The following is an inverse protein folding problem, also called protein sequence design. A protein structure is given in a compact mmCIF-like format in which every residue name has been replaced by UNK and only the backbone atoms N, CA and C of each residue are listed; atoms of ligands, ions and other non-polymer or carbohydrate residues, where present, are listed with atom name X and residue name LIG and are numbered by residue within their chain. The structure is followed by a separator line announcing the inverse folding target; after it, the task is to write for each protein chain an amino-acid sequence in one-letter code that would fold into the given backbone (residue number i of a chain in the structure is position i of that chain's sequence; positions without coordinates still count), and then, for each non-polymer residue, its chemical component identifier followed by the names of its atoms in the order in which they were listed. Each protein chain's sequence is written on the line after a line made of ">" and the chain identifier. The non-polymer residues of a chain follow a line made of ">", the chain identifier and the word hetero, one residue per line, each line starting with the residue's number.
data_IF_328000989224
#
_entry.id   IF_328000989224
#
_cell.length_a   1.000
_cell.length_b   1.000
_cell.length_c   1.000
_cell.angle_alpha   90.00
_cell.angle_beta   90.00
_cell.angle_gamma   90.00
#
_symmetry.space_group_name_H-M   'P 1'
#
loop_
_entity.id
_entity.type
_entity.pdbx_description
1 polymer ?
#
# COMPACT_ATOMS: atom_id res chain seq x y z
N UNK A 1 5.80 -12.04 -3.16
CA UNK A 1 5.55 -10.97 -3.79
C UNK A 1 4.32 -11.12 -4.83
N UNK A 2 3.32 -10.59 -4.74
CA UNK A 2 2.05 -10.83 -5.65
C UNK A 2 2.18 -10.58 -7.02
N UNK A 3 1.90 -11.54 -8.18
CA UNK A 3 2.46 -11.08 -9.26
C UNK A 3 2.02 -9.67 -10.05
N UNK A 4 0.36 -9.13 -9.30
CA UNK A 4 0.51 -8.07 -9.32
C UNK A 4 1.75 -6.74 -9.61
N UNK A 5 2.48 -6.94 -8.35
CA UNK A 5 3.39 -6.42 -8.17
C UNK A 5 4.86 -6.37 -9.07
N UNK A 6 4.97 -7.20 -10.05
CA UNK A 6 5.64 -8.02 -10.80
C UNK A 6 5.61 -7.43 -12.20
N UNK A 7 4.12 -7.09 -12.53
CA UNK A 7 3.51 -6.83 -13.53
C UNK A 7 3.06 -5.01 -13.58
N UNK A 8 3.33 -4.47 -12.87
CA UNK A 8 3.50 -3.50 -11.96
C UNK A 8 4.78 -3.00 -12.75
N UNK A 9 6.20 -3.00 -12.06
CA UNK A 9 6.95 -3.17 -12.15
C UNK A 9 7.71 -2.91 -13.43
N UNK A 10 7.05 -4.26 -14.57
CA UNK A 10 7.32 -4.43 -15.85
C UNK A 10 6.76 -3.29 -16.28
N UNK A 11 5.55 -2.73 -15.97
CA UNK A 11 4.72 -1.29 -17.08
C UNK A 11 5.31 -0.26 -16.48
N UNK A 12 5.97 0.20 -14.84
CA UNK A 12 7.00 1.40 -15.28
C UNK A 12 8.25 1.03 -15.92
N UNK A 13 8.80 -0.02 -15.63
CA UNK A 13 10.69 -0.33 -16.05
C UNK A 13 10.79 -0.47 -17.27
N UNK A 14 9.65 -1.45 -18.07
CA UNK A 14 10.02 -2.08 -18.95
C UNK A 14 11.03 -3.04 -19.16
N UNK A 15 11.62 -3.65 -18.04
CA UNK A 15 12.58 -4.44 -17.72
C UNK A 15 11.89 -6.01 -17.46
N UNK A 16 12.31 -6.44 -18.71
CA UNK A 16 11.50 -8.12 -18.92
C UNK A 16 12.08 -9.26 -18.24
N UNK A 17 13.11 -8.97 -17.30
CA UNK A 17 13.14 -9.71 -15.91
C UNK A 17 11.86 -9.63 -15.01
N UNK A 18 11.18 -8.26 -14.81
CA UNK A 18 9.74 -8.39 -14.00
C UNK A 18 8.46 -8.95 -14.48
N UNK A 19 8.73 -9.46 -16.38
CA UNK A 19 7.41 -10.47 -16.10
C UNK A 19 7.43 -11.93 -15.76
N UNK A 20 9.09 -11.99 -14.75
CA UNK A 20 9.24 -13.38 -14.74
C UNK A 20 8.45 -13.57 -13.27
N UNK A 21 7.77 -14.85 -13.47
CA UNK A 21 6.81 -14.77 -12.30
C UNK A 21 7.72 -16.15 -11.77
N UNK A 22 8.15 -16.50 -11.06
CA UNK A 22 8.86 -17.79 -9.76
C UNK A 22 7.59 -18.80 -10.28
N UNK A 23 8.05 -19.83 -10.67
CA UNK A 23 6.73 -21.13 -10.93
C UNK A 23 6.28 -21.48 -9.40
N UNK A 24 7.43 -21.40 -8.27
CA UNK A 24 6.39 -21.37 -6.82
C UNK A 24 5.28 -20.45 -6.59
N UNK A 25 5.31 -19.43 -7.13
CA UNK A 25 4.49 -18.12 -6.75
C UNK A 25 2.98 -18.44 -7.06
N UNK A 26 2.93 -19.28 -8.06
CA UNK A 26 1.51 -19.29 -8.51
C UNK A 26 1.16 -20.60 -8.29
N UNK A 27 2.22 -21.42 -7.46
CA UNK A 27 1.75 -23.30 -7.07
C UNK A 27 0.75 -23.06 -5.33
N UNK A 28 1.89 -21.99 -4.94
CA UNK A 28 1.63 -21.77 -3.07
C UNK A 28 0.08 -20.79 -2.95
N UNK A 29 -0.07 -20.49 -4.23
CA UNK A 29 -1.73 -19.69 -4.25
C UNK A 29 -3.03 -20.72 -4.04
N UNK A 30 -2.07 -21.98 -4.46
CA UNK A 30 -3.30 -23.10 -4.71
C UNK A 30 -3.24 -24.02 -3.69
N UNK A 31 -2.36 -24.33 -2.69
CA UNK A 31 -1.75 -25.56 -2.04
C UNK A 31 -2.47 -25.40 -0.54
N UNK A 32 -2.92 -24.62 -0.25
CA UNK A 32 -3.36 -24.75 1.23
C UNK A 32 -4.94 -25.40 1.61
N UNK A 33 -5.19 -25.42 0.16
CA UNK A 33 -7.28 -25.41 0.18
C UNK A 33 -7.87 -26.55 -0.23
N UNK A 34 -6.77 -27.76 -1.10
CA UNK A 34 -7.90 -28.77 -1.91
C UNK A 34 -7.83 -29.83 -2.21
N UNK A 35 -8.74 -30.15 -2.15
CA UNK A 35 -9.28 -32.11 -1.72
C UNK A 35 -9.69 -32.30 -3.52
N UNK A 36 -9.59 -31.38 -4.68
CA UNK A 36 -9.90 -31.92 -5.87
C UNK A 36 -9.05 -32.28 -6.50
N UNK A 37 -8.97 -33.14 -7.05
CA UNK A 37 -7.77 -33.63 -8.18
C UNK A 37 -8.03 -32.68 -9.35
N UNK A 38 -9.14 -32.32 -10.27
CA UNK A 38 -9.15 -31.27 -10.98
C UNK A 38 -8.29 -29.67 -11.03
N UNK A 39 -8.28 -29.29 -9.81
CA UNK A 39 -7.74 -28.17 -9.55
C UNK A 39 -6.32 -28.31 -9.39
N UNK A 40 -5.52 -29.11 -8.80
CA UNK A 40 -4.23 -30.08 -8.38
C UNK A 40 -3.57 -29.85 -10.34
N UNK A 41 -4.52 -30.53 -10.65
CA UNK A 41 -4.03 -30.44 -12.38
C UNK A 41 -3.89 -29.51 -12.97
N UNK A 42 -4.65 -28.24 -13.08
CA UNK A 42 -4.39 -27.34 -13.58
C UNK A 42 -3.47 -26.30 -12.58
N UNK A 43 -3.20 -26.51 -11.39
CA UNK A 43 -1.97 -25.59 -11.02
C UNK A 43 -0.65 -26.32 -11.57
N UNK A 44 -0.75 -27.42 -11.72
CA UNK A 44 0.80 -28.07 -12.13
C UNK A 44 0.60 -27.46 -13.87
N UNK A 45 -0.31 -27.77 -14.71
CA UNK A 45 -0.68 -27.10 -15.66
C UNK A 45 -0.11 -25.29 -15.90
N UNK A 46 -0.32 -24.95 -15.09
CA UNK A 46 -0.20 -22.72 -14.99
C UNK A 46 1.42 -23.05 -14.76
N UNK A 47 2.03 -23.90 -13.59
CA UNK A 47 3.55 -23.87 -13.07
C UNK A 47 3.62 -23.94 -14.58
N UNK A 48 3.35 -25.50 -15.47
CA UNK A 48 4.40 -25.76 -16.55
C UNK A 48 4.61 -24.41 -17.53
N UNK A 49 3.31 -23.90 -17.20
CA UNK A 49 2.82 -23.00 -18.51
C UNK A 49 4.06 -21.77 -18.36
N UNK A 50 3.98 -20.84 -16.86
CA UNK A 50 4.94 -20.05 -16.45
C UNK A 50 6.36 -20.60 -16.49
N UNK A 51 6.93 -21.47 -16.12
CA UNK A 51 8.01 -22.21 -16.62
C UNK A 51 8.69 -21.84 -18.47
N UNK A 52 7.66 -22.02 -18.82
CA UNK A 52 7.79 -22.06 -20.65
C UNK A 52 7.67 -20.51 -21.43
N UNK A 53 7.18 -20.07 -20.03
CA UNK A 53 6.71 -18.39 -20.73
C UNK A 53 8.06 -17.63 -19.93
N UNK A 54 8.53 -17.75 -18.71
CA UNK A 54 9.88 -17.15 -18.33
C UNK A 54 10.99 -17.35 -19.54
N UNK A 55 10.62 -18.62 -19.69
CA UNK A 55 12.48 -19.39 -21.06
C UNK A 55 12.18 -18.69 -22.39
N UNK A 56 10.64 -18.25 -22.81
CA UNK A 56 9.98 -17.45 -23.95
C UNK A 56 10.58 -15.88 -23.73
N UNK A 57 10.67 -15.36 -22.73
CA UNK A 57 11.24 -14.08 -22.31
C UNK A 57 12.60 -14.16 -22.64
N UNK A 58 13.50 -15.14 -21.96
CA UNK A 58 14.83 -14.96 -21.89
C UNK A 58 15.46 -15.46 -23.23
N UNK A 59 14.51 -16.06 -24.09
CA UNK A 59 14.81 -16.54 -25.28
C UNK A 59 14.18 -15.19 -26.29
N UNK A 60 13.80 -13.45 -26.02
CA UNK A 60 13.02 -13.34 -26.51
C UNK A 60 12.13 -13.48 -27.58
N UNK A 61 11.59 -14.64 -27.60
CA UNK A 61 10.31 -15.16 -28.46
C UNK A 61 9.18 -14.78 -28.20
N UNK A 62 8.73 -13.00 -28.84
CA UNK A 62 7.39 -12.49 -28.43
C UNK A 62 6.29 -13.31 -29.33
N UNK A 63 6.53 -14.07 -30.40
CA UNK A 63 5.33 -14.97 -30.33
C UNK A 63 4.79 -16.24 -29.52
N UNK A 64 5.68 -16.99 -28.83
CA UNK A 64 5.93 -17.80 -27.54
C UNK A 64 5.49 -17.48 -26.87
N UNK A 65 5.43 -15.75 -26.13
CA UNK A 65 4.97 -15.56 -25.11
C UNK A 65 4.00 -15.37 -25.03
N UNK A 66 2.97 -14.50 -26.25
CA UNK A 66 1.79 -14.20 -26.92
C UNK A 66 1.02 -15.73 -26.17
N UNK A 67 1.20 -16.93 -27.19
CA UNK A 67 1.25 -17.94 -27.20
C UNK A 67 0.56 -18.62 -25.77
N UNK A 68 1.65 -18.38 -24.90
CA UNK A 68 2.03 -18.94 -23.51
C UNK A 68 0.61 -18.27 -22.62
N UNK A 69 0.77 -16.64 -22.89
CA UNK A 69 0.10 -15.94 -21.86
C UNK A 69 -1.79 -16.34 -21.98
N UNK A 70 -2.08 -16.26 -23.58
CA UNK A 70 -3.23 -16.94 -23.80
C UNK A 70 -3.73 -18.20 -23.10
N UNK A 71 -2.88 -19.08 -23.15
CA UNK A 71 -2.70 -20.45 -22.33
C UNK A 71 -2.97 -20.10 -20.73
N UNK A 72 -2.46 -19.01 -20.47
CA UNK A 72 -2.49 -19.27 -18.79
C UNK A 72 -3.93 -18.45 -18.84
N UNK A 73 -4.32 -17.53 -19.32
CA UNK A 73 -5.64 -16.90 -19.54
C UNK A 73 -6.15 -17.67 -19.19
N UNK A 74 -6.67 -18.54 -20.01
CA UNK A 74 -7.69 -19.96 -20.21
C UNK A 74 -7.64 -21.13 -18.76
N UNK A 75 -6.11 -21.03 -18.29
CA UNK A 75 -5.87 -21.79 -17.24
C UNK A 75 -6.85 -21.20 -15.50
N UNK A 76 -6.55 -19.62 -15.69
CA UNK A 76 -6.90 -18.83 -14.69
C UNK A 76 -8.64 -19.12 -14.87
N UNK A 77 -8.98 -18.85 -15.62
CA UNK A 77 -10.58 -19.15 -15.87
C UNK A 77 -11.20 -19.82 -15.79
N UNK A 78 -10.03 -21.42 -16.14
CA UNK A 78 -10.98 -22.80 -15.75
C UNK A 78 -10.78 -22.53 -14.13
N UNK A 79 -9.87 -22.38 -13.23
CA UNK A 79 -9.75 -22.16 -11.76
C UNK A 79 -10.29 -21.59 -11.34
N UNK A 80 -10.90 -20.29 -11.46
CA UNK A 80 -12.10 -19.39 -11.32
C UNK A 80 -13.46 -20.61 -11.11
N UNK A 81 -13.86 -20.88 -12.50
CA UNK A 81 -14.97 -21.44 -12.35
C UNK A 81 -15.01 -22.99 -11.81
N UNK A 82 -14.27 -23.10 -11.39
CA UNK A 82 -13.98 -24.60 -10.69
C UNK A 82 -14.20 -24.08 -9.03
N UNK A 83 -13.64 -23.03 -8.82
CA UNK A 83 -13.83 -22.75 -7.42
C UNK A 83 -15.05 -22.04 -7.05
N UNK A 84 -15.85 -21.36 -7.99
CA UNK A 84 -16.81 -21.17 -7.93
C UNK A 84 -18.07 -22.08 -7.98
N UNK A 85 -17.42 -23.29 -8.53
CA UNK A 85 -18.69 -24.29 -7.69
C UNK A 85 -18.61 -25.11 -6.77
N UNK A 86 -17.23 -24.80 -5.91
CA UNK A 86 -17.17 -25.16 -4.73
C UNK A 86 -17.43 -24.00 -3.05
N UNK A 87 -18.01 -24.34 -2.41
CA UNK A 87 -18.35 -23.03 -1.42
C UNK A 87 -16.94 -23.21 -0.19
N UNK A 88 -15.63 -22.45 -1.03
CA UNK A 88 -14.40 -23.44 -0.54
C UNK A 88 -13.45 -22.26 0.31
N UNK A 89 -14.32 -20.88 0.45
CA UNK A 89 -13.33 -19.95 1.09
C UNK A 89 -12.01 -19.37 0.55
N UNK A 90 -11.46 -20.24 -1.36
CA UNK A 90 -10.87 -19.59 -1.95
C UNK A 90 -10.56 -18.38 -2.44
N UNK A 91 -9.17 -17.70 -2.33
CA UNK A 91 -9.49 -16.20 -2.77
C UNK A 91 -9.67 -16.06 -4.20
N UNK A 92 -11.20 -16.00 -4.98
CA UNK A 92 -11.19 -16.30 -6.15
C UNK A 92 -10.65 -14.53 -6.95
N UNK A 93 -10.98 -13.54 -6.19
CA UNK A 93 -10.47 -11.95 -6.47
C UNK A 93 -9.06 -12.35 -7.06
N UNK A 94 -7.92 -12.98 -6.13
CA UNK A 94 -7.09 -12.89 -6.72
C UNK A 94 -6.79 -13.51 -8.18
N UNK A 95 -7.42 -14.30 -8.72
CA UNK A 95 -7.47 -15.02 -10.14
C UNK A 95 -7.83 -14.06 -11.05
N UNK A 96 -8.76 -13.42 -10.59
CA UNK A 96 -9.43 -12.69 -11.10
C UNK A 96 -9.09 -10.97 -11.49
N UNK A 97 -8.33 -10.69 -10.49
CA UNK A 97 -7.11 -9.17 -10.47
C UNK A 97 -6.23 -9.75 -11.32
N UNK A 98 -5.50 -10.83 -11.81
CA UNK A 98 -4.30 -11.84 -12.57
C UNK A 98 -5.58 -11.50 -13.86
N UNK A 99 -6.50 -11.78 -14.32
CA UNK A 99 -7.18 -11.91 -15.39
C UNK A 99 -7.27 -10.58 -16.09
N UNK A 100 -7.84 -9.88 -15.22
CA UNK A 100 -7.54 -7.91 -15.58
C UNK A 100 -6.99 -7.26 -16.10
N UNK A 101 -5.63 -8.09 -15.29
CA UNK A 101 -4.16 -7.34 -15.58
C UNK A 101 -3.91 -7.79 -16.92
N UNK A 102 -4.32 -8.71 -17.24
CA UNK A 102 -3.57 -9.62 -18.35
C UNK A 102 -4.30 -8.81 -20.21
N UNK A 103 -5.36 -8.86 -19.64
CA UNK A 103 -6.93 -8.37 -20.47
C UNK A 103 -6.81 -6.66 -20.51
N UNK A 104 -6.16 -6.35 -19.59
CA UNK A 104 -6.06 -4.88 -19.97
C UNK A 104 -4.47 -4.74 -20.63
N UNK A 105 -3.67 -5.80 -21.45
CA UNK A 105 -2.63 -5.33 -21.98
C UNK A 105 -1.62 -5.21 -21.16
N UNK A 106 -0.46 -6.05 -21.52
CA UNK A 106 0.94 -5.81 -20.34
C UNK A 106 1.45 -4.81 -21.44
N UNK A 107 1.26 -3.77 -21.45
CA UNK A 107 1.78 -2.61 -22.19
C UNK A 107 2.92 -1.94 -21.99
N UNK A 108 4.09 -2.36 -22.95
CA UNK A 108 5.65 -1.63 -22.80
C UNK A 108 5.43 -0.10 -22.74
N UNK A 109 6.17 0.69 -21.75
CA UNK A 109 6.12 2.11 -22.04
C UNK A 109 6.80 2.60 -23.49
N UNK A 110 5.99 3.16 -23.66
CA UNK A 110 6.05 3.72 -25.27
C UNK A 110 7.53 4.75 -25.23
N UNK A 111 8.00 5.13 -23.90
CA UNK A 111 9.46 5.69 -23.54
C UNK A 111 10.01 5.38 -22.14
N UNK A 112 11.14 4.31 -22.52
CA UNK A 112 11.98 4.15 -21.75
C UNK A 112 12.33 5.46 -20.39
N UNK A 113 11.90 5.45 -19.16
CA UNK A 113 12.65 6.16 -18.02
C UNK A 113 14.33 6.53 -18.44
N UNK A 114 14.23 7.74 -19.29
CA UNK A 114 15.30 8.01 -19.62
C UNK A 114 16.71 7.82 -17.95
N UNK A 115 17.71 7.07 -17.73
CA UNK A 115 18.07 6.12 -16.95
C UNK A 115 19.57 7.52 -16.58
N UNK A 116 18.77 8.73 -16.30
CA UNK A 116 19.98 10.05 -15.71
C UNK A 116 20.82 9.29 -14.64
N UNK A 117 22.39 9.00 -15.61
CA UNK A 117 23.26 9.41 -14.72
C UNK A 117 23.75 10.43 -14.18
N UNK A 118 22.95 11.06 -12.83
CA UNK A 118 22.99 11.71 -12.18
C UNK A 118 23.56 10.99 -10.81
N UNK A 119 24.53 11.78 -10.17
CA UNK A 119 24.99 10.96 -8.38
C UNK A 119 23.85 10.97 -8.07
N UNK A 120 23.55 10.01 -6.95
CA UNK A 120 22.34 9.96 -6.41
C UNK A 120 22.67 11.41 -4.95
N UNK A 121 21.44 12.00 -5.30
CA UNK A 121 21.39 13.27 -4.34
C UNK A 121 21.06 12.77 -3.03
N UNK A 122 21.83 13.30 -2.14
CA UNK A 122 21.55 12.51 -0.93
C UNK A 122 21.06 12.81 -0.30
N UNK A 123 19.76 11.78 -0.22
CA UNK A 123 18.43 12.51 0.91
C UNK A 123 18.20 12.96 2.02
N UNK A 124 18.19 14.13 2.30
CA UNK A 124 18.25 14.92 3.39
C UNK A 124 17.41 14.50 4.83
N UNK A 125 17.44 13.97 5.60
CA UNK A 125 16.43 13.93 6.93
C UNK A 125 15.93 15.46 7.63
N UNK A 126 14.90 15.91 7.44
CA UNK A 126 14.12 16.38 8.65
C UNK A 126 14.64 16.09 9.76
N UNK A 127 15.03 17.59 10.81
CA UNK A 127 15.61 17.02 12.15
C UNK A 127 14.44 17.18 13.19
N UNK A 128 14.58 16.08 13.75
CA UNK A 128 13.54 15.81 14.95
C UNK A 128 13.01 17.01 15.72
N UNK A 129 12.00 17.09 15.67
CA UNK A 129 11.09 18.57 16.53
C UNK A 129 10.62 19.46 15.57
N UNK A 130 10.89 19.18 14.07
CA UNK A 130 10.68 20.55 13.04
C UNK A 130 9.14 20.69 13.12
N UNK A 131 8.80 21.81 13.46
CA UNK A 131 7.79 22.53 12.78
C UNK A 131 7.16 22.39 11.49
N UNK A 132 6.47 22.09 10.88
CA UNK A 132 5.91 22.53 9.62
C UNK A 132 4.28 23.20 9.28
N UNK A 133 4.30 23.81 7.84
CA UNK A 133 2.98 23.63 8.06
C UNK A 133 2.23 22.72 7.17
N UNK A 134 0.98 22.53 7.63
CA UNK A 134 -0.16 21.71 6.69
C UNK A 134 0.34 21.69 4.93
N UNK A 135 0.14 20.28 4.66
CA UNK A 135 1.03 20.62 3.06
C UNK A 135 2.50 20.49 3.29
N UNK A 136 3.06 21.01 4.72
CA UNK A 136 4.60 20.91 3.81
C UNK A 136 5.40 19.53 4.41
N UNK A 137 6.39 19.00 3.96
CA UNK A 137 6.71 17.41 3.73
C UNK A 137 8.09 17.43 4.76
N UNK A 138 7.66 16.24 5.97
CA UNK A 138 9.42 15.91 6.71
C UNK A 138 9.78 14.70 5.64
N UNK A 139 11.28 14.93 5.65
CA UNK A 139 11.70 13.27 5.44
C UNK A 139 12.24 12.75 6.46
N UNK A 140 11.61 11.56 6.87
CA UNK A 140 12.29 10.95 7.92
C UNK A 140 12.41 9.39 7.52
N UNK A 141 13.22 8.98 8.50
CA UNK A 141 13.54 7.34 7.94
C UNK A 141 12.54 6.56 9.44
N UNK A 142 12.06 5.37 8.38
CA UNK A 142 11.30 4.16 9.16
C UNK A 142 11.93 3.06 9.05
N UNK A 143 11.99 2.56 10.13
CA UNK A 143 12.44 0.80 10.15
C UNK A 143 11.25 -0.26 10.75
N UNK A 144 11.49 -1.11 10.08
CA UNK A 144 10.48 -2.15 10.33
C UNK A 144 11.24 -4.00 9.85
N UNK A 145 10.73 -4.88 10.50
CA UNK A 145 11.10 -5.74 9.99
C UNK A 145 12.90 -6.25 9.47
N UNK A 146 13.62 -5.36 10.28
CA UNK A 146 15.54 -5.39 10.01
C UNK A 146 15.58 -4.38 8.88
N UNK A 147 14.60 -4.40 8.21
CA UNK A 147 14.48 -2.75 6.79
C UNK A 147 14.71 -1.73 7.31
N UNK A 148 15.50 -0.78 6.68
CA UNK A 148 15.10 0.89 6.94
C UNK A 148 15.17 1.47 6.03
N UNK A 149 14.01 2.67 5.93
CA UNK A 149 14.30 3.71 4.54
C UNK A 149 13.71 4.85 4.90
N UNK A 150 14.22 5.82 3.83
CA UNK A 150 13.98 7.18 4.39
C UNK A 150 12.16 7.39 3.67
N UNK A 151 11.75 8.23 4.03
CA UNK A 151 9.82 8.61 3.60
C UNK A 151 10.00 9.86 3.81
N UNK A 152 9.14 10.38 2.90
CA UNK A 152 8.21 11.68 2.29
C UNK A 152 7.30 11.37 3.43
N UNK A 153 6.88 12.36 4.77
CA UNK A 153 5.67 12.35 5.32
C UNK A 153 4.75 13.68 5.24
N UNK A 154 3.96 14.13 4.88
CA UNK A 154 2.99 15.27 4.61
C UNK A 154 1.92 14.82 5.24
N UNK A 155 1.43 15.80 6.49
CA UNK A 155 -0.16 15.95 6.92
C UNK A 155 -0.72 17.11 6.16
N UNK A 156 -1.86 16.62 4.96
CA UNK A 156 -2.10 17.12 3.95
C UNK A 156 -3.47 18.22 3.91
N UNK A 157 -4.21 17.40 5.13
CA UNK A 157 -5.39 18.54 6.05
C UNK A 157 -5.50 17.81 6.85
N UNK A 158 -6.36 19.23 7.51
CA UNK A 158 -7.11 18.36 9.48
C UNK A 158 -7.94 19.20 9.00
N UNK A 159 -9.57 17.81 9.12
CA UNK A 159 -10.65 18.93 8.70
C UNK A 159 -11.58 18.44 10.41
N UNK A 160 -12.59 18.82 10.27
CA UNK A 160 -13.67 18.24 11.38
C UNK A 160 -14.71 17.42 10.34
N UNK A 161 -14.86 16.15 11.17
CA UNK A 161 -15.20 14.71 10.46
C UNK A 161 -17.03 16.01 10.49
N UNK A 162 -18.19 15.23 9.32
CA UNK A 162 -19.18 15.49 9.02
C UNK A 162 -19.70 14.44 9.64
N UNK A 163 -21.16 14.49 10.13
CA UNK A 163 -22.35 13.64 10.74
C UNK A 163 -22.08 12.32 9.57
N UNK A 164 -21.93 12.33 8.39
CA UNK A 164 -21.97 11.68 7.64
C UNK A 164 -20.51 10.37 7.18
N UNK A 165 -19.55 11.14 8.29
CA UNK A 165 -18.28 10.50 7.68
C UNK A 165 -18.50 9.52 9.65
N UNK A 166 -18.98 9.94 10.41
CA UNK A 166 -19.22 9.26 11.88
C UNK A 166 -20.48 8.24 12.24
N UNK A 167 -21.16 7.77 10.57
CA UNK A 167 -22.24 7.49 10.70
C UNK A 167 -21.81 5.66 11.20
N UNK A 168 -20.52 5.02 11.38
CA UNK A 168 -20.42 3.43 11.58
C UNK A 168 -20.06 3.93 13.01
N UNK A 169 -19.83 4.83 13.94
CA UNK A 169 -19.49 5.14 15.31
C UNK A 169 -21.25 5.06 15.97
N UNK A 170 -20.60 4.49 17.29
CA UNK A 170 -21.68 3.76 18.54
C UNK A 170 -22.29 5.72 18.40
N UNK A 171 -23.55 5.90 18.61
CA UNK A 171 -24.04 7.24 18.80
C UNK A 171 -24.20 8.00 20.39
N UNK A 172 -23.72 6.54 21.62
CA UNK A 172 -23.71 7.34 22.70
C UNK A 172 -22.34 7.25 22.97
N UNK A 173 -21.44 7.12 22.28
CA UNK A 173 -20.08 7.32 22.43
C UNK A 173 -19.47 8.75 21.71
N UNK A 174 -20.22 8.87 20.70
CA UNK A 174 -20.29 9.92 20.14
C UNK A 174 -20.87 11.11 21.11
N UNK A 175 -21.90 10.78 21.46
CA UNK A 175 -21.87 12.29 22.60
C UNK A 175 -20.85 12.65 23.75
N UNK A 176 -20.36 11.61 24.19
CA UNK A 176 -19.00 11.81 25.18
C UNK A 176 -17.90 12.67 24.59
N UNK A 177 -18.30 12.37 23.11
CA UNK A 177 -17.04 13.42 22.30
C UNK A 177 -17.35 14.73 21.92
N UNK A 178 -16.74 15.81 22.29
CA UNK A 178 -16.94 17.21 21.89
C UNK A 178 -17.22 17.18 20.04
N UNK A 179 -16.31 17.03 19.35
CA UNK A 179 -15.82 17.41 18.19
C UNK A 179 -15.06 15.89 17.46
N UNK A 180 -14.82 15.58 16.37
CA UNK A 180 -14.26 14.84 15.61
C UNK A 180 -13.54 15.52 14.73
N UNK A 181 -12.51 15.26 14.31
CA UNK A 181 -11.23 15.78 13.17
C UNK A 181 -10.37 14.61 12.44
N UNK A 182 -10.40 14.91 11.22
CA UNK A 182 -9.81 13.41 10.50
C UNK A 182 -8.50 14.48 10.40
N UNK A 183 -6.92 14.07 10.77
CA UNK A 183 -5.95 13.92 10.02
C UNK A 183 -5.76 13.22 8.69
N UNK A 184 -5.42 13.89 7.88
CA UNK A 184 -4.86 13.43 6.48
C UNK A 184 -3.74 13.38 6.08
N UNK A 185 -2.98 11.89 6.31
CA UNK A 185 -1.97 12.78 5.91
C UNK A 185 -1.35 11.02 4.51
N UNK A 186 -0.19 11.44 4.18
CA UNK A 186 0.73 11.32 2.60
C UNK A 186 1.78 10.43 3.34
N UNK A 187 2.21 9.24 2.83
CA UNK A 187 3.60 8.72 2.72
C UNK A 187 3.82 7.87 1.68
N UNK A 188 5.37 8.34 1.51
CA UNK A 188 5.80 7.83 0.28
C UNK A 188 7.43 7.81 0.49
N UNK A 189 7.74 6.95 -0.20
CA UNK A 189 9.46 5.81 -0.16
C UNK A 189 10.40 7.29 -0.95
N UNK A 190 11.73 7.84 -0.08
CA UNK A 190 11.74 8.78 -1.08
C UNK A 190 13.19 7.44 -1.34
N UNK A 191 13.28 6.89 -2.54
CA UNK A 191 14.36 6.37 -3.57
C UNK A 191 15.77 7.01 -3.32
N UNK A 192 17.02 6.73 -3.51
CA UNK A 192 18.11 7.20 -4.20
C UNK A 192 18.31 6.95 -5.32
N UNK A 193 17.50 4.82 -6.02
CA UNK A 193 17.58 4.59 -6.77
C UNK A 193 16.74 3.51 -6.47
N UNK A 194 15.93 3.56 -7.44
CA UNK A 194 14.20 2.42 -7.60
C UNK A 194 14.54 1.12 -7.52
N UNK A 195 15.80 1.10 -8.53
CA UNK A 195 15.92 -0.10 -8.93
C UNK A 195 16.53 -1.37 -8.41
N UNK A 196 17.45 -0.62 -7.39
CA UNK A 196 17.91 -1.42 -6.59
C UNK A 196 17.83 -0.97 -4.54
N UNK A 197 16.97 -0.36 -4.59
CA UNK A 197 16.63 0.48 -3.32
C UNK A 197 14.67 -0.58 -2.51
N UNK A 198 14.13 -0.94 -4.05
CA UNK A 198 12.87 -0.83 -3.50
C UNK A 198 12.18 -2.02 -2.46
N UNK A 199 13.16 -3.14 -2.91
CA UNK A 199 12.92 -4.71 -1.69
C UNK A 199 13.54 -4.40 -0.35
N UNK A 200 14.75 -3.23 -0.40
CA UNK A 200 15.26 -2.63 1.00
C UNK A 200 14.54 -2.10 2.02
N UNK A 201 13.03 -1.73 1.35
CA UNK A 201 12.44 -0.49 2.58
C UNK A 201 11.01 -1.20 2.87
N UNK A 202 11.08 -0.95 3.93
CA UNK A 202 9.88 -1.26 4.63
C UNK A 202 8.32 -1.50 4.11
N UNK A 203 7.91 -2.30 3.60
CA UNK A 203 6.76 -1.63 3.17
C UNK A 203 5.51 -0.91 3.60
N UNK A 204 5.37 -0.20 2.77
CA UNK A 204 4.23 1.42 3.43
C UNK A 204 3.34 0.74 4.08
N UNK A 205 2.91 -0.21 4.00
CA UNK A 205 1.33 -0.99 4.44
C UNK A 205 1.94 -1.18 5.99
N UNK A 206 2.95 -0.94 6.54
CA UNK A 206 2.94 -1.33 7.83
C UNK A 206 3.11 -0.05 8.74
N UNK A 207 3.09 1.62 8.06
CA UNK A 207 2.78 2.38 8.24
C UNK A 207 1.68 3.11 9.03
N UNK A 208 1.31 3.07 10.92
CA UNK A 208 -0.07 3.25 11.05
C UNK A 208 0.40 4.40 12.11
N UNK A 209 0.46 5.32 11.49
CA UNK A 209 1.08 6.71 12.49
C UNK A 209 -0.16 7.10 13.47
N UNK A 210 1.03 7.37 14.53
CA UNK A 210 0.52 8.24 15.79
C UNK A 210 0.54 9.56 16.06
N UNK A 211 -0.54 10.06 16.45
CA UNK A 211 -0.51 11.46 16.81
C UNK A 211 -1.10 12.17 18.09
N UNK A 212 -0.28 13.35 17.98
CA UNK A 212 -0.59 14.11 19.77
C UNK A 212 -1.25 15.21 18.65
N UNK A 213 -2.16 15.60 19.24
CA UNK A 213 -2.93 17.20 18.77
C UNK A 213 -3.09 18.25 20.05
N UNK A 214 -2.73 19.26 19.09
CA UNK A 214 -3.37 20.42 20.25
C UNK A 214 -4.25 21.49 19.70
N UNK A 215 -5.49 21.25 20.60
CA UNK A 215 -6.91 22.14 20.35
C UNK A 215 -6.21 23.66 20.40
N UNK A 216 -7.24 24.16 20.18
CA UNK A 216 -7.15 25.99 20.20
C UNK A 216 -7.30 26.32 21.73
N UNK A 217 -8.43 26.12 22.42
CA UNK A 217 -8.95 25.87 23.80
C UNK A 217 -8.20 25.46 24.73
N UNK A 218 -6.94 24.58 24.50
CA UNK A 218 -6.05 23.85 25.70
C UNK A 218 -7.04 22.27 25.84
N UNK A 219 -8.31 22.34 25.40
CA UNK A 219 -8.98 21.45 25.61
C UNK A 219 -7.74 19.56 25.28
N UNK A 220 -8.10 18.56 25.81
CA UNK A 220 -7.28 17.12 25.38
C UNK A 220 -8.11 16.58 24.12
N UNK A 221 -7.17 16.63 23.55
CA UNK A 221 -7.29 16.11 22.03
C UNK A 221 -6.75 14.53 22.32
N UNK A 222 -7.19 13.67 22.12
CA UNK A 222 -6.82 11.85 21.73
C UNK A 222 -6.76 11.56 20.41
N UNK A 223 -6.05 10.69 20.04
CA UNK A 223 -6.39 9.72 18.66
C UNK A 223 -7.22 8.52 18.97
N UNK A 224 -8.63 8.45 18.11
CA UNK A 224 -9.69 7.85 18.02
C UNK A 224 -8.69 6.69 17.56
N UNK A 225 -8.81 5.04 18.26
CA UNK A 225 -8.78 3.92 17.89
C UNK A 225 -10.10 2.94 17.68
N UNK A 226 -10.32 3.20 16.22
CA UNK A 226 -11.53 2.86 15.17
C UNK A 226 -11.52 1.05 14.64
N UNK A 227 -12.27 0.40 15.42
CA UNK A 227 -12.15 -0.90 14.51
C UNK A 227 -13.22 -0.90 13.55
N UNK A 228 -12.17 -0.85 12.02
CA UNK A 228 -13.13 -0.97 11.26
C UNK A 228 -12.83 0.17 10.13
N UNK A 229 -13.20 0.26 8.97
CA UNK A 229 -13.12 1.47 7.55
C UNK A 229 -14.04 2.32 7.80
N UNK A 230 -13.25 3.31 8.67
CA UNK A 230 -14.17 4.85 8.47
C UNK A 230 -14.04 5.68 7.16
N UNK A 231 -15.33 5.45 6.27
CA UNK A 231 -15.52 5.98 4.88
C UNK A 231 -15.12 7.55 4.45
N UNK A 232 -14.87 8.41 5.70
CA UNK A 232 -14.30 9.05 5.23
C UNK A 232 -12.16 9.06 5.19
N UNK A 233 -11.91 7.79 5.92
CA UNK A 233 -10.43 7.49 5.85
C UNK A 233 -10.55 6.18 4.96
N UNK A 234 -10.06 6.67 3.09
CA UNK A 234 -9.46 5.84 2.28
C UNK A 234 -8.23 5.65 2.59
N UNK A 235 -7.51 4.44 3.48
CA UNK A 235 -6.29 4.13 3.01
C UNK A 235 -6.08 3.18 1.68
N UNK A 236 -5.38 4.08 1.00
CA UNK A 236 -5.59 3.86 -0.46
C UNK A 236 -3.92 2.46 -0.15
N UNK A 237 -4.00 1.71 -0.63
CA UNK A 237 -2.81 0.86 -0.61
C UNK A 237 -1.51 1.83 -1.95
N UNK A 238 -0.25 2.10 -1.01
CA UNK A 238 0.39 2.58 -1.61
C UNK A 238 0.67 1.52 -2.99
N UNK A 239 1.23 2.39 -4.57
CA UNK A 239 1.59 1.70 -5.08
C UNK A 239 3.26 2.23 -4.98
N UNK A 240 4.51 1.64 -5.69
CA UNK A 240 5.70 1.79 -5.81
C UNK A 240 5.88 3.61 -6.10
N UNK A 241 4.84 3.84 -6.85
CA UNK A 241 5.09 5.44 -7.78
C UNK A 241 4.30 6.17 -7.23
N UNK A 242 3.04 5.90 -6.12
CA UNK A 242 2.21 7.01 -5.62
C UNK A 242 2.51 7.02 -4.09
N UNK A 243 1.67 8.11 -3.36
CA UNK A 243 1.79 8.28 -1.48
C UNK A 243 0.80 7.00 -1.75
N UNK A 244 0.99 6.65 -0.52
CA UNK A 244 0.37 5.94 0.37
C UNK A 244 -0.74 6.76 0.98
N UNK A 245 -1.92 6.76 1.06
CA UNK A 245 -3.07 7.51 2.04
C UNK A 245 -3.05 6.84 3.46
N UNK A 246 -2.65 7.92 4.08
CA UNK A 246 -3.61 7.66 5.62
C UNK A 246 -3.93 8.19 6.05
N UNK A 247 -5.58 8.44 7.06
CA UNK A 247 -5.93 8.56 7.74
C UNK A 247 -6.35 8.64 9.31
N UNK A 248 -6.12 9.39 10.23
CA UNK A 248 -6.20 8.94 11.98
C UNK A 248 -6.92 10.24 12.49
N UNK A 249 -8.21 9.60 12.87
CA UNK A 249 -9.22 10.64 13.89
C UNK A 249 -9.00 10.98 15.09
N UNK A 250 -8.97 12.62 15.15
CA UNK A 250 -9.05 13.02 16.91
C UNK A 250 -9.88 13.40 17.33
N UNK A 251 -10.50 13.10 18.67
CA UNK A 251 -11.62 13.23 19.39
C UNK A 251 -10.91 14.56 20.34
N UNK A 252 -11.87 15.09 20.69
CA UNK A 252 -12.08 16.00 21.43
C UNK A 252 -13.08 16.07 22.59
N UNK A 253 -12.81 16.69 23.95
CA UNK A 253 -14.15 16.98 24.76
C UNK A 253 -14.86 18.08 24.62
N UNK A 254 -14.37 18.70 23.60
CA UNK A 254 -14.61 20.89 23.66
C UNK A 254 -16.04 20.75 22.49
N UNK A 255 -16.61 21.19 22.79
CA UNK A 255 -17.59 21.18 21.18
C UNK A 255 -17.08 22.43 20.54
N UNK A 256 -16.64 23.34 20.98
CA UNK A 256 -16.11 24.69 20.13
C UNK A 256 -14.33 24.67 19.83
N UNK A 257 -13.83 23.80 20.16
CA UNK A 257 -12.44 23.11 19.71
C UNK A 257 -12.16 23.55 18.60
N UNK A 258 -10.81 23.79 18.24
CA UNK A 258 -10.38 23.06 16.70
C UNK A 258 -9.30 22.92 17.16
N UNK A 259 -8.45 21.79 16.28
CA UNK A 259 -7.02 21.55 16.05
C UNK A 259 -6.39 22.36 15.36
N UNK A 260 -5.47 22.73 16.38
CA UNK A 260 -4.15 24.09 15.31
C UNK A 260 -3.12 23.28 15.52
N UNK A 261 -2.49 22.14 16.08
CA UNK A 261 -1.33 21.36 15.54
C UNK A 261 -2.09 19.93 15.60
N UNK A 262 -0.93 19.10 14.64
CA UNK A 262 -0.86 17.98 14.87
C UNK A 262 0.47 17.57 14.89
N UNK A 263 0.94 16.23 16.20
CA UNK A 263 2.39 15.63 16.36
C UNK A 263 2.30 14.39 15.85
N UNK A 264 3.23 14.23 14.91
CA UNK A 264 3.53 12.65 14.39
C UNK A 264 4.47 11.98 15.42
N UNK A 265 4.04 11.05 16.45
CA UNK A 265 4.76 10.35 17.69
C UNK A 265 5.43 9.33 16.75
N UNK A 266 4.73 8.27 16.03
CA UNK A 266 5.43 7.33 16.11
C UNK A 266 4.35 6.79 14.53
N UNK A 267 5.51 5.97 13.19
CA UNK A 267 4.90 5.45 12.44
C UNK A 267 4.44 3.91 12.46
N UNK A 268 4.73 3.33 13.69
CA UNK A 268 4.20 2.11 14.58
C UNK A 268 3.14 2.63 15.49
N UNK A 269 2.27 1.64 15.88
CA UNK A 269 1.53 1.14 16.79
C UNK A 269 2.01 0.72 17.96
N UNK A 270 2.95 0.16 17.51
CA UNK A 270 3.46 -1.37 18.37
C UNK A 270 5.34 -0.26 19.36
N UNK A 271 5.19 -0.33 20.70
CA UNK A 271 6.38 0.17 21.37
C UNK A 271 5.81 1.39 22.18
N UNK A 272 6.90 1.88 23.11
CA UNK A 272 6.15 2.94 23.66
C UNK A 272 6.29 4.59 22.94
N UNK A 273 5.17 5.03 22.89
CA UNK A 273 5.37 6.07 22.24
C UNK A 273 5.94 7.10 23.24
N UNK A 274 6.78 8.35 22.52
CA UNK A 274 7.31 9.41 22.61
C UNK A 274 6.38 10.71 23.54
N UNK A 275 6.69 11.00 24.82
CA UNK A 275 5.60 11.92 25.14
C UNK A 275 5.73 13.55 24.44
N UNK A 276 6.68 13.27 23.58
CA UNK A 276 7.05 14.64 22.46
C UNK A 276 6.95 14.12 21.06
N UNK A 277 6.02 15.13 19.90
CA UNK A 277 6.21 14.74 18.81
C UNK A 277 7.57 14.88 17.87
N UNK A 278 7.51 13.87 17.27
CA UNK A 278 8.55 13.36 16.01
C UNK A 278 8.85 15.02 15.25
N UNK A 279 8.03 14.98 14.67
CA UNK A 279 7.95 15.90 13.89
C UNK A 279 5.93 16.76 14.27
N UNK A 280 5.89 17.84 13.87
CA UNK A 280 4.69 18.74 13.99
C UNK A 280 4.16 19.75 12.75
N UNK A 281 2.05 19.29 12.59
CA UNK A 281 2.40 20.44 11.72
C UNK A 281 0.86 21.25 12.34
N UNK A 282 1.43 22.71 11.53
CA UNK A 282 0.34 23.56 12.26
C UNK A 282 -0.28 23.87 11.27
N UNK A 283 -1.90 24.31 11.04
CA UNK A 283 -2.95 25.17 10.39
C UNK A 283 -2.15 26.61 10.00
#
# INVERSE_FOLDING_TARGET
>A
MEIAERLGNYAATGNESDLKIPAEDLAMTVTPHYGSAALGKLAADSETANKAWNSAIDSKNSAEEKRLLASQKTTFKSMIDLCRGVDSGTPISTYESYLSTFDNGIVKPQNPLVTSSTTPKAIVLTPVGTVLKVGDAATLEFANGGETGKFKYTVTAIDQASASDLTEFNSDDLKKIGRVFLVRAEVQPEYTDITTDIDKYPAVDYIDPQYLATSSDGSAASQLITFGSVKACGNEPGAADKPRKLCALIGTTSKTAAITEVGLRSLTPEGTLPDTALYSWKK
#
